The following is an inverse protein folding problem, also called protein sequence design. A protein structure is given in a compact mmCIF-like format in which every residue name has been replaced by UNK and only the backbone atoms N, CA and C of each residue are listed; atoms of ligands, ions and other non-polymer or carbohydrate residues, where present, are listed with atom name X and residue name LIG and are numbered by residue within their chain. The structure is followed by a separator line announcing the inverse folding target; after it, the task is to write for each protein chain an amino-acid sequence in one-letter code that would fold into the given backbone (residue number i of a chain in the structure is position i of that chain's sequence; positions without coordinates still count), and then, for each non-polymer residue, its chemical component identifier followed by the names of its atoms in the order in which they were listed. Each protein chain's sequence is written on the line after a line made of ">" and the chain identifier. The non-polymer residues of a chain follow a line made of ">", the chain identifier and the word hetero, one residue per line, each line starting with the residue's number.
data_IF_125139721789
#
_entry.id   IF_125139721789
#
_cell.length_a   1.000
_cell.length_b   1.000
_cell.length_c   1.000
_cell.angle_alpha   90.00
_cell.angle_beta   90.00
_cell.angle_gamma   90.00
#
_symmetry.space_group_name_H-M   'P 1'
#
loop_
_entity.id
_entity.type
_entity.pdbx_description
1 polymer ?
#
# COMPACT_ATOMS: atom_id res chain seq x y z
N UNK A 1 19.77 1.42 11.93
CA UNK A 1 20.62 0.27 11.10
C UNK A 1 19.13 -0.03 10.68
N UNK A 2 18.38 -0.74 9.49
CA UNK A 2 17.37 -1.07 9.27
C UNK A 2 17.17 -2.77 9.57
N UNK A 3 16.31 -3.48 10.48
CA UNK A 3 16.65 -4.57 10.94
C UNK A 3 15.55 -5.23 9.44
N UNK A 4 14.73 -4.67 8.56
CA UNK A 4 14.05 -5.05 8.11
C UNK A 4 14.40 -5.97 6.37
N UNK A 5 15.73 -5.43 5.88
CA UNK A 5 16.03 -5.72 4.77
C UNK A 5 16.77 -7.05 4.57
N UNK A 6 17.25 -7.64 5.55
CA UNK A 6 18.22 -8.97 5.54
C UNK A 6 17.21 -10.50 4.91
N UNK A 7 15.57 -10.07 4.87
CA UNK A 7 15.27 -11.35 4.31
C UNK A 7 14.70 -11.71 2.52
N UNK A 8 16.29 -11.82 1.92
CA UNK A 8 16.29 -12.61 0.73
C UNK A 8 15.80 -13.79 1.21
N UNK A 9 14.89 -14.85 0.03
CA UNK A 9 14.96 -15.72 0.32
C UNK A 9 13.36 -16.32 -0.41
N UNK A 10 13.05 -16.55 -1.87
CA UNK A 10 12.02 -17.45 -2.02
C UNK A 10 11.09 -18.03 -1.10
N UNK A 11 10.10 -17.22 -1.07
CA UNK A 11 8.64 -17.76 -0.47
C UNK A 11 8.23 -17.94 -1.74
N UNK A 12 7.81 -19.13 -2.05
CA UNK A 12 6.55 -19.46 -3.08
C UNK A 12 4.85 -18.56 -2.66
N UNK A 13 4.36 -17.93 -3.62
CA UNK A 13 3.47 -17.53 -3.14
C UNK A 13 2.44 -18.53 -2.91
N UNK A 14 1.80 -18.66 -1.57
CA UNK A 14 1.14 -19.40 -1.68
C UNK A 14 -0.35 -19.75 -2.18
N UNK A 15 -0.35 -20.73 -2.51
CA UNK A 15 -1.89 -21.48 -3.03
C UNK A 15 -3.28 -20.53 -2.73
N UNK A 16 -3.16 -19.62 -3.57
CA UNK A 16 -4.62 -18.94 -3.46
C UNK A 16 -5.61 -19.58 -2.98
N UNK A 17 -5.91 -20.60 -2.21
CA UNK A 17 -7.25 -21.03 -1.47
C UNK A 17 -8.00 -20.01 -1.00
N UNK A 18 -9.09 -20.11 -1.44
CA UNK A 18 -10.68 -19.30 -0.96
C UNK A 18 -10.69 -18.60 -0.28
N UNK A 19 -10.37 -17.57 0.05
CA UNK A 19 -10.54 -16.77 0.59
C UNK A 19 -11.21 -15.57 -0.39
N UNK A 20 -12.22 -15.28 0.60
CA UNK A 20 -13.47 -14.64 -0.28
C UNK A 20 -12.60 -12.65 -0.30
N UNK A 21 -13.06 -11.91 -0.99
CA UNK A 21 -13.04 -11.08 -0.90
C UNK A 21 -13.08 -9.72 0.03
N UNK A 22 -13.93 -9.96 0.60
CA UNK A 22 -14.30 -9.56 2.20
C UNK A 22 -13.31 -9.58 3.34
N UNK A 23 -12.56 -11.08 2.94
CA UNK A 23 -10.89 -11.60 3.86
C UNK A 23 -10.30 -10.48 3.72
N UNK A 24 -9.74 -10.42 2.55
CA UNK A 24 -8.68 -9.43 1.79
C UNK A 24 -9.10 -7.86 2.28
N UNK A 25 -10.15 -7.56 2.27
CA UNK A 25 -10.77 -6.12 2.45
C UNK A 25 -10.14 -6.14 4.46
N UNK A 26 -10.95 -7.50 5.22
CA UNK A 26 -10.25 -7.33 6.32
C UNK A 26 -9.03 -7.10 6.57
N UNK A 27 -8.37 -7.94 6.06
CA UNK A 27 -6.76 -7.79 6.43
C UNK A 27 -6.19 -6.81 6.08
N UNK A 28 -7.03 -5.64 4.85
CA UNK A 28 -6.37 -3.97 4.51
C UNK A 28 -6.13 -3.59 5.83
N UNK A 29 -7.49 -3.48 6.98
CA UNK A 29 -7.78 -2.55 7.88
C UNK A 29 -7.02 -3.17 9.10
N UNK A 30 -6.40 -4.69 9.13
CA UNK A 30 -5.40 -5.01 10.33
C UNK A 30 -4.45 -4.48 10.11
N UNK A 31 -3.84 -4.65 8.81
CA UNK A 31 -2.40 -3.92 8.32
C UNK A 31 -2.44 -2.43 8.50
N UNK A 32 -3.84 -1.68 8.27
CA UNK A 32 -4.02 -0.03 8.72
C UNK A 32 -3.59 -0.03 10.01
N UNK A 33 -4.24 -0.76 10.89
CA UNK A 33 -4.82 -0.21 12.54
C UNK A 33 -3.21 -0.46 12.87
N UNK A 34 -2.44 -1.55 12.56
CA UNK A 34 -1.31 -2.18 12.91
C UNK A 34 0.15 -0.68 12.44
N UNK A 35 -0.54 -0.33 11.40
CA UNK A 35 0.48 0.96 10.60
C UNK A 35 0.30 2.02 11.74
N UNK A 36 -0.89 2.35 12.24
CA UNK A 36 -1.43 3.60 13.18
C UNK A 36 -0.90 3.32 14.56
N UNK A 37 -0.94 1.91 14.89
CA UNK A 37 -0.19 1.66 16.08
C UNK A 37 1.03 1.97 16.29
N UNK A 38 1.85 1.75 15.36
CA UNK A 38 3.28 2.00 15.35
C UNK A 38 4.16 3.05 14.47
N UNK A 39 3.28 4.07 14.62
CA UNK A 39 3.59 5.35 13.52
C UNK A 39 4.75 5.77 14.01
N UNK A 40 4.09 6.13 15.75
CA UNK A 40 5.64 7.02 16.53
C UNK A 40 6.26 6.08 16.76
N UNK A 41 6.58 4.97 16.85
CA UNK A 41 8.12 4.02 17.25
C UNK A 41 8.70 3.86 15.68
N UNK A 42 7.99 3.31 14.78
CA UNK A 42 8.59 2.94 13.51
C UNK A 42 8.08 3.27 12.16
N UNK A 43 8.15 4.68 12.29
CA UNK A 43 7.45 5.69 10.68
C UNK A 43 7.62 4.70 9.75
N UNK A 44 8.91 4.19 9.16
CA UNK A 44 9.12 3.63 8.46
C UNK A 44 8.14 1.97 7.85
N UNK A 45 8.57 1.43 9.19
CA UNK A 45 7.43 0.11 9.23
C UNK A 45 5.90 0.17 9.20
N UNK A 46 5.64 1.43 9.62
CA UNK A 46 4.10 2.26 9.58
C UNK A 46 3.88 2.56 8.29
N UNK A 47 4.93 3.24 7.70
CA UNK A 47 4.42 3.56 5.85
C UNK A 47 4.47 2.28 5.01
N UNK A 48 5.28 1.29 5.65
CA UNK A 48 5.19 -0.04 4.51
C UNK A 48 3.70 -0.60 4.76
N UNK A 49 3.69 -1.07 6.12
CA UNK A 49 2.32 -1.68 6.58
C UNK A 49 1.06 -0.87 5.82
N UNK A 50 1.19 0.78 5.99
CA UNK A 50 0.06 1.21 4.97
C UNK A 50 -0.09 1.08 3.80
N UNK A 51 0.74 1.17 2.92
CA UNK A 51 1.14 0.62 1.46
C UNK A 51 0.54 -0.75 1.03
N UNK A 52 1.29 -1.78 2.25
CA UNK A 52 0.73 -3.03 1.70
C UNK A 52 -1.13 -2.77 2.34
N UNK A 53 -1.64 -2.21 3.04
CA UNK A 53 -3.07 -2.13 3.16
C UNK A 53 -4.22 -2.09 2.17
N UNK A 54 -3.53 -0.80 1.13
CA UNK A 54 -3.88 -0.40 -0.09
C UNK A 54 -3.49 -1.73 -1.12
N UNK A 55 -2.46 -1.75 -1.08
CA UNK A 55 -2.58 -3.32 -2.42
C UNK A 55 -3.19 -4.43 -2.22
N UNK A 56 -3.71 -4.80 -0.58
CA UNK A 56 -4.30 -5.72 -0.14
C UNK A 56 -6.10 -5.40 -0.53
N UNK A 57 -6.43 -4.30 -0.18
CA UNK A 57 -7.45 -3.52 -0.68
C UNK A 57 -7.90 -3.70 -2.41
N UNK A 58 -6.61 -3.68 -3.02
CA UNK A 58 -7.00 -3.55 -4.55
C UNK A 58 -7.25 -5.10 -5.02
N UNK A 59 -6.07 -5.92 -4.12
CA UNK A 59 -6.48 -7.24 -4.15
C UNK A 59 -7.66 -7.86 -4.41
N UNK A 60 -8.20 -7.60 -3.04
CA UNK A 60 -10.01 -7.31 -2.79
C UNK A 60 -10.66 -7.03 -4.10
N UNK A 61 -10.35 -6.09 -4.84
CA UNK A 61 -10.96 -5.73 -6.06
C UNK A 61 -10.72 -6.73 -6.97
N UNK A 62 -10.32 -6.89 -7.43
CA UNK A 62 -9.11 -7.61 -7.99
C UNK A 62 -10.14 -8.95 -8.03
N UNK A 63 -10.19 -9.64 -7.34
CA UNK A 63 -11.42 -10.75 -6.80
C UNK A 63 -12.15 -10.58 -6.81
N UNK A 64 -12.90 -9.44 -6.43
CA UNK A 64 -14.71 -9.19 -6.83
C UNK A 64 -14.85 -9.30 -8.33
N UNK A 65 -13.67 -9.00 -9.06
CA UNK A 65 -14.04 -8.69 -10.77
C UNK A 65 -13.78 -10.14 -11.28
N UNK A 66 -12.95 -11.05 -10.25
CA UNK A 66 -12.65 -12.51 -11.05
C UNK A 66 -11.68 -12.33 -11.93
N UNK A 67 -11.35 -10.96 -12.05
CA UNK A 67 -9.54 -10.75 -12.91
C UNK A 67 -8.94 -10.81 -12.37
N UNK A 68 -7.61 -11.60 -12.90
CA UNK A 68 -6.31 -11.03 -12.18
C UNK A 68 -5.84 -10.08 -13.49
N UNK A 69 -5.08 -9.00 -12.71
CA UNK A 69 -4.58 -8.21 -13.49
C UNK A 69 -3.33 -8.11 -13.28
N UNK A 70 -1.99 -7.99 -14.29
CA UNK A 70 -0.66 -8.22 -13.92
C UNK A 70 -0.49 -6.52 -14.42
N UNK A 71 -0.06 -6.11 -12.84
CA UNK A 71 0.12 -4.42 -13.00
C UNK A 71 1.60 -4.11 -12.04
N UNK A 72 1.84 -3.56 -12.50
CA UNK A 72 3.49 -3.06 -12.48
C UNK A 72 3.65 -1.81 -11.00
N UNK A 73 2.11 -1.61 -11.03
CA UNK A 73 2.63 -0.37 -9.90
C UNK A 73 0.64 -0.52 -9.16
N UNK A 74 0.40 0.28 -8.10
CA UNK A 74 -1.16 0.27 -7.45
C UNK A 74 -1.88 1.16 -8.69
N UNK A 75 -1.18 2.32 -8.79
CA UNK A 75 -2.32 3.27 -10.30
C UNK A 75 -2.48 2.18 -11.20
N UNK A 76 -1.62 1.82 -11.93
CA UNK A 76 -2.02 0.80 -13.01
C UNK A 76 -3.03 -0.12 -12.70
N UNK A 77 -2.89 -0.79 -11.53
CA UNK A 77 -4.23 -2.06 -11.33
C UNK A 77 -5.21 -1.13 -10.55
N UNK A 78 -5.57 -0.25 -10.20
CA UNK A 78 -6.54 1.10 -9.61
C UNK A 78 -7.05 1.29 -11.37
N UNK A 79 -6.47 1.82 -12.02
CA UNK A 79 -6.84 2.51 -13.56
C UNK A 79 -8.11 1.28 -13.79
N UNK A 80 -7.42 -0.11 -13.87
CA UNK A 80 -7.79 -1.03 -14.65
C UNK A 80 -9.54 -1.62 -14.46
N UNK A 81 -9.87 -0.88 -13.35
CA UNK A 81 -11.32 -1.25 -12.60
C UNK A 81 -12.23 0.11 -12.86
N UNK A 82 -13.62 0.28 -13.15
CA UNK A 82 -14.30 1.21 -12.92
C UNK A 82 -13.88 2.08 -12.13
N UNK A 83 -13.85 0.89 -10.92
CA UNK A 83 -13.84 2.52 -9.57
C UNK A 83 -12.67 3.44 -9.50
N UNK A 84 -11.39 2.85 -10.58
CA UNK A 84 -10.21 3.59 -10.47
C UNK A 84 -10.77 4.93 -11.65
N UNK A 85 -11.26 4.35 -12.30
CA UNK A 85 -12.00 5.39 -13.81
C UNK A 85 -12.49 6.51 -13.25
N UNK A 86 -13.22 6.38 -12.61
CA UNK A 86 -14.57 7.62 -11.83
C UNK A 86 -14.27 7.63 -10.57
N UNK A 87 -13.23 7.80 -10.16
CA UNK A 87 -12.67 7.74 -8.59
C UNK A 87 -12.27 9.19 -8.46
N UNK A 88 -12.83 9.74 -7.03
CA UNK A 88 -12.64 11.47 -7.10
C UNK A 88 -11.14 12.04 -7.34
N UNK A 89 -10.93 13.01 -7.83
CA UNK A 89 -9.43 13.17 -8.26
C UNK A 89 -8.85 13.10 -6.96
N UNK A 90 -8.81 13.52 -5.23
CA UNK A 90 -8.41 13.10 -4.27
C UNK A 90 -7.52 11.53 -4.11
N UNK A 91 -8.41 10.66 -4.58
CA UNK A 91 -8.37 9.15 -4.60
C UNK A 91 -7.48 9.17 -5.36
N UNK A 92 -7.11 9.49 -6.88
CA UNK A 92 -6.51 8.85 -7.46
C UNK A 92 -4.82 9.60 -7.16
N UNK A 93 -4.85 10.79 -6.45
CA UNK A 93 -4.10 11.45 -5.98
C UNK A 93 -3.66 11.01 -4.98
N UNK A 94 -4.09 9.84 -4.04
CA UNK A 94 -3.74 9.20 -2.75
C UNK A 94 -3.12 7.75 -3.64
N UNK A 95 -3.50 7.06 -4.63
CA UNK A 95 -2.80 6.11 -5.30
C UNK A 95 -1.73 6.93 -5.96
N UNK A 96 -1.72 7.55 -6.81
CA UNK A 96 -0.58 8.07 -7.26
C UNK A 96 0.95 8.49 -6.27
N UNK A 97 0.44 9.06 -5.26
CA UNK A 97 1.41 9.07 -4.39
C UNK A 97 1.86 8.28 -2.96
N UNK A 98 1.12 6.69 -3.17
CA UNK A 98 1.10 5.20 -3.15
C UNK A 98 2.69 4.59 -3.59
N UNK A 99 1.96 4.71 -4.83
CA UNK A 99 3.22 4.60 -5.79
C UNK A 99 4.90 4.99 -5.56
N UNK A 100 4.30 6.34 -5.58
CA UNK A 100 5.45 7.21 -5.24
C UNK A 100 6.86 6.76 -4.78
N UNK A 101 5.55 6.80 -3.36
CA UNK A 101 6.40 6.49 -2.07
C UNK A 101 6.90 5.00 -1.44
N UNK A 102 6.54 4.32 -3.01
CA UNK A 102 7.08 3.14 -3.54
C UNK A 102 7.82 2.75 -4.14
N UNK A 103 7.85 3.25 -4.86
CA UNK A 103 9.14 3.77 -5.88
C UNK A 103 10.75 4.47 -5.36
N UNK A 104 10.40 4.99 -4.14
CA UNK A 104 11.15 6.01 -3.22
C UNK A 104 11.70 5.03 -2.39
N UNK A 105 10.93 3.84 -1.98
CA UNK A 105 11.18 3.13 -0.81
C UNK A 105 12.01 2.24 -1.54
N UNK A 106 12.10 2.20 -2.45
CA UNK A 106 13.06 1.00 -3.45
C UNK A 106 14.71 1.35 -3.78
N UNK A 107 14.68 2.73 -3.66
CA UNK A 107 15.86 3.49 -4.01
C UNK A 107 16.54 3.97 -2.31
N UNK A 108 16.77 3.24 -1.48
CA UNK A 108 16.58 3.82 0.08
C UNK A 108 18.38 4.14 0.06
N UNK A 109 19.43 4.02 -0.81
CA UNK A 109 20.49 4.30 -1.20
C UNK A 109 20.56 6.29 -1.14
N UNK A 110 19.07 6.51 -2.03
CA UNK A 110 18.99 7.81 -2.12
C UNK A 110 18.83 8.89 -1.12
N UNK A 111 18.29 7.83 0.37
CA UNK A 111 17.95 8.40 1.44
C UNK A 111 19.28 8.65 2.20
N UNK A 112 20.18 7.68 1.99
CA UNK A 112 21.23 7.23 2.55
C UNK A 112 22.77 8.37 2.48
N UNK A 113 22.37 8.79 0.70
CA UNK A 113 23.51 9.73 0.49
C UNK A 113 22.95 10.98 0.86
N UNK A 114 24.15 11.87 2.01
CA UNK A 114 24.36 12.60 2.44
C UNK A 114 24.70 13.93 1.62
N UNK A 115 24.65 13.88 -0.18
CA UNK A 115 24.74 15.22 -0.76
C UNK A 115 22.84 15.28 -1.36
N UNK A 116 21.88 14.32 -0.82
CA UNK A 116 20.23 14.56 -1.23
C UNK A 116 19.93 15.38 0.48
N UNK A 117 20.42 15.85 0.98
CA UNK A 117 19.61 15.53 2.24
C UNK A 117 18.29 15.14 2.42
N UNK A 118 17.91 14.19 2.39
CA UNK A 118 16.74 13.51 2.57
C UNK A 118 16.09 12.84 3.52
N UNK A 119 17.16 12.09 4.21
CA UNK A 119 16.74 11.83 5.78
C UNK A 119 16.29 10.55 5.77
N UNK A 120 16.18 10.12 7.21
CA UNK A 120 15.20 9.18 7.28
C UNK A 120 13.79 9.64 7.14
N UNK A 121 12.85 8.53 6.94
CA UNK A 121 11.14 9.12 6.66
C UNK A 121 11.05 9.40 8.09
N UNK A 122 10.35 10.62 7.89
CA UNK A 122 9.78 11.19 9.50
C UNK A 122 8.24 10.66 9.68
N UNK A 123 7.52 10.39 10.80
CA UNK A 123 6.22 10.53 11.16
C UNK A 123 5.27 11.16 10.28
N UNK A 124 5.88 12.38 10.09
CA UNK A 124 4.43 13.21 9.35
C UNK A 124 4.93 12.70 7.98
N UNK A 125 5.78 11.76 7.40
CA UNK A 125 5.58 11.69 5.79
C UNK A 125 5.13 9.73 6.18
N UNK A 126 4.96 9.22 6.91
CA UNK A 126 4.40 8.03 7.29
C UNK A 126 2.81 8.22 7.83
N UNK A 127 2.12 9.25 8.53
CA UNK A 127 1.15 9.68 8.34
C UNK A 127 0.43 10.04 7.00
N UNK A 128 1.12 11.01 6.62
CA UNK A 128 0.64 10.87 5.26
C UNK A 128 0.19 9.54 4.06
N UNK A 129 1.22 8.82 4.44
CA UNK A 129 0.95 7.32 3.89
C UNK A 129 0.07 6.89 4.48
N UNK A 130 -0.46 6.68 5.41
CA UNK A 130 -1.39 6.29 6.18
C UNK A 130 -2.95 6.89 5.78
N UNK A 131 -2.86 8.04 5.64
CA UNK A 131 -4.16 8.75 4.99
C UNK A 131 -4.25 8.71 3.60
N UNK A 132 -3.20 8.58 2.87
CA UNK A 132 -3.62 8.14 1.57
C UNK A 132 -4.35 6.81 1.74
N UNK A 133 -3.50 5.67 2.09
CA UNK A 133 -4.26 4.68 2.39
C UNK A 133 -5.04 4.56 2.90
N UNK A 134 -5.62 5.24 3.84
CA UNK A 134 -7.45 5.50 4.24
C UNK A 134 -8.59 5.52 2.87
N UNK A 135 -7.58 6.60 2.07
CA UNK A 135 -8.50 7.49 1.80
C UNK A 135 -8.91 6.30 -0.12
N UNK A 136 -7.78 5.20 -0.39
CA UNK A 136 -8.17 4.31 -1.04
C UNK A 136 -8.89 3.25 -0.63
N UNK A 137 -8.64 3.00 0.69
CA UNK A 137 -9.28 2.07 1.20
C UNK A 137 -11.10 1.72 1.38
N UNK A 138 -11.46 3.21 2.32
CA UNK A 138 -12.61 3.82 2.21
C UNK A 138 -13.13 3.93 0.67
N UNK A 139 -12.80 4.55 0.22
CA UNK A 139 -13.32 4.57 -1.46
C UNK A 139 -13.77 3.30 -1.69
N UNK A 140 -12.92 2.20 -2.02
CA UNK A 140 -13.28 1.04 -1.97
C UNK A 140 -14.24 0.05 -1.43
N UNK A 141 -14.22 0.30 0.08
CA UNK A 141 -15.08 -0.34 0.57
C UNK A 141 -16.57 -0.07 0.47
N UNK A 142 -17.26 0.88 0.01
CA UNK A 142 -18.67 1.28 -0.49
C UNK A 142 -18.56 0.80 -1.46
N UNK A 143 -17.83 0.11 -2.41
CA UNK A 143 -18.21 -0.37 -3.95
C UNK A 143 -17.90 -2.03 -3.19
N UNK A 144 -17.04 -2.60 -2.84
CA UNK A 144 -16.96 -4.37 -1.98
C UNK A 144 -17.82 -4.62 -1.17
N UNK A 145 -18.56 -3.83 -0.58
CA UNK A 145 -19.59 -4.36 -0.07
C UNK A 145 -20.64 -5.17 -0.81
#
# INVERSE_FOLDING_TARGET
>A
MFKFLKRKGQEKEPILESQKPSSWLASSYKDLKRAEEILEKEPDLSAHLAWQAARKALKALERKAEKRISASSLEELFLRFPEGENAPRSVREAVKFLDLFKRLAKHEDLFLDGSMQLGPLTTHDAKRVIEAAKLLINHLEHRLK
#
